data_IF_383968860050
#
_entry.id   IF_383968860050
#
_cell.length_a   1.000
_cell.length_b   1.000
_cell.length_c   1.000
_cell.angle_alpha   90.00
_cell.angle_beta   90.00
_cell.angle_gamma   90.00
#
_symmetry.space_group_name_H-M   'P 1'
#
loop_
_entity.id
_entity.type
_entity.pdbx_description
1 polymer ?
#
# COMPACT_ATOMS: atom_id res chain seq x y z
N UNK A 1 -43.49 33.69 -80.03
CA UNK A 1 -44.36 33.25 -79.46
C UNK A 1 -45.74 32.84 -79.59
N UNK A 2 -45.85 32.38 -80.94
CA UNK A 2 -46.61 31.45 -81.58
C UNK A 2 -45.75 29.64 -80.74
N UNK A 3 -45.20 29.68 -81.55
CA UNK A 3 -44.22 27.91 -80.98
C UNK A 3 -44.39 28.02 -79.53
N UNK A 4 -43.76 28.92 -78.74
CA UNK A 4 -44.04 28.44 -77.22
C UNK A 4 -45.67 28.32 -76.91
N UNK A 5 -46.30 28.49 -77.16
CA UNK A 5 -47.69 28.27 -76.94
C UNK A 5 -48.21 27.03 -77.46
N UNK A 6 -47.79 26.60 -78.67
CA UNK A 6 -48.01 25.53 -79.15
C UNK A 6 -47.09 23.77 -78.41
N UNK A 7 -46.14 24.43 -78.03
CA UNK A 7 -45.07 23.31 -77.16
C UNK A 7 -46.04 23.12 -76.12
N UNK A 8 -46.26 24.17 -75.05
CA UNK A 8 -47.42 24.24 -73.92
C UNK A 8 -48.77 23.47 -74.36
N UNK A 9 -49.18 23.44 -75.05
CA UNK A 9 -51.05 23.19 -75.58
C UNK A 9 -50.34 21.79 -75.13
N UNK A 10 -49.33 21.02 -76.05
CA UNK A 10 -49.18 19.75 -76.30
C UNK A 10 -48.38 19.13 -75.45
N UNK A 11 -47.85 20.04 -74.46
CA UNK A 11 -47.51 19.46 -72.86
C UNK A 11 -48.56 19.08 -72.26
N UNK A 12 -49.34 20.01 -72.04
CA UNK A 12 -50.88 20.10 -71.18
C UNK A 12 -51.63 18.85 -71.78
N UNK A 13 -51.80 18.77 -72.72
CA UNK A 13 -52.73 17.91 -73.54
C UNK A 13 -52.40 16.90 -73.19
N UNK A 14 -50.95 16.21 -73.42
CA UNK A 14 -50.17 15.11 -72.78
C UNK A 14 -50.44 14.32 -71.48
N UNK A 15 -50.14 15.81 -70.56
CA UNK A 15 -50.64 15.67 -69.01
C UNK A 15 -52.14 15.32 -68.86
N UNK A 16 -52.76 15.48 -69.28
CA UNK A 16 -54.58 15.53 -69.05
C UNK A 16 -54.73 13.80 -69.98
N UNK A 17 -54.41 13.37 -70.90
CA UNK A 17 -53.97 11.97 -71.28
C UNK A 17 -53.99 11.17 -70.31
N UNK A 18 -53.21 11.20 -69.17
CA UNK A 18 -52.79 10.13 -68.34
C UNK A 18 -54.04 10.19 -67.22
N UNK A 19 -54.50 8.76 -66.86
CA UNK A 19 -55.47 8.49 -66.49
C UNK A 19 -55.38 9.04 -65.11
N UNK A 20 -56.30 9.38 -63.96
CA UNK A 20 -56.19 9.90 -62.66
C UNK A 20 -55.36 9.17 -61.44
N UNK A 21 -55.64 7.77 -61.96
CA UNK A 21 -55.05 6.37 -61.20
C UNK A 21 -53.43 6.55 -61.40
N UNK A 22 -52.73 7.06 -62.16
CA UNK A 22 -51.55 6.95 -62.62
C UNK A 22 -50.53 8.20 -61.37
N UNK A 23 -51.72 9.48 -61.80
CA UNK A 23 -51.26 10.60 -60.80
C UNK A 23 -51.26 9.69 -59.28
N UNK A 24 -52.20 9.19 -58.92
CA UNK A 24 -52.89 8.52 -57.51
C UNK A 24 -51.37 7.89 -57.04
N UNK A 25 -51.13 7.08 -57.99
CA UNK A 25 -49.95 5.90 -57.54
C UNK A 25 -48.86 6.88 -57.51
N UNK A 26 -48.09 8.17 -58.23
CA UNK A 26 -46.95 8.52 -58.09
C UNK A 26 -47.29 9.24 -57.52
N UNK A 27 -48.02 9.63 -57.08
CA UNK A 27 -47.95 10.83 -55.26
C UNK A 27 -48.04 9.88 -54.33
N UNK A 28 -48.92 8.79 -54.10
CA UNK A 28 -48.70 7.53 -53.59
C UNK A 28 -47.29 7.56 -52.78
N UNK A 29 -46.90 7.04 -53.84
CA UNK A 29 -45.83 6.25 -53.70
C UNK A 29 -44.44 7.00 -53.83
N UNK A 30 -44.63 8.19 -53.69
CA UNK A 30 -43.68 9.62 -53.58
C UNK A 30 -43.59 9.69 -51.97
N UNK A 31 -45.05 10.15 -51.63
CA UNK A 31 -45.49 10.34 -50.13
C UNK A 31 -44.54 8.83 -49.21
N UNK A 32 -45.48 7.61 -49.86
CA UNK A 32 -44.98 6.38 -48.89
C UNK A 32 -42.97 6.85 -49.28
N UNK A 33 -42.44 7.08 -49.71
CA UNK A 33 -41.14 6.83 -49.77
C UNK A 33 -40.38 8.44 -49.00
N UNK A 34 -40.84 9.28 -49.00
CA UNK A 34 -40.94 10.49 -48.17
C UNK A 34 -40.71 10.09 -46.66
N UNK A 35 -41.83 9.82 -46.54
CA UNK A 35 -41.81 8.82 -45.06
C UNK A 35 -41.47 7.72 -44.56
N UNK A 36 -40.98 7.25 -45.34
CA UNK A 36 -39.95 5.86 -44.80
C UNK A 36 -38.67 6.66 -44.87
N UNK A 37 -38.07 7.60 -45.98
CA UNK A 37 -37.14 8.15 -45.52
C UNK A 37 -36.69 8.97 -44.20
N UNK A 38 -37.95 9.70 -43.90
CA UNK A 38 -38.23 10.67 -42.98
C UNK A 38 -37.93 10.21 -41.44
N UNK A 39 -38.39 8.85 -41.35
CA UNK A 39 -38.87 7.97 -39.93
C UNK A 39 -37.26 7.40 -40.24
N UNK A 40 -36.75 6.33 -41.11
CA UNK A 40 -34.97 6.43 -41.12
C UNK A 40 -34.29 7.27 -40.99
N UNK A 41 -34.47 8.55 -41.65
CA UNK A 41 -33.24 9.38 -40.92
C UNK A 41 -33.30 10.25 -39.56
N UNK A 42 -34.93 9.64 -38.68
CA UNK A 42 -35.27 10.28 -37.06
C UNK A 42 -34.64 9.16 -36.42
N UNK A 43 -35.00 7.56 -36.98
CA UNK A 43 -34.73 6.60 -36.20
C UNK A 43 -33.02 6.72 -36.24
N UNK A 44 -32.16 6.92 -37.50
CA UNK A 44 -30.69 6.62 -37.60
C UNK A 44 -30.45 8.04 -36.33
N UNK A 45 -30.41 9.10 -36.62
CA UNK A 45 -30.57 10.04 -35.34
C UNK A 45 -30.59 9.72 -33.98
N UNK A 46 -31.30 9.21 -33.58
CA UNK A 46 -31.82 8.60 -32.55
C UNK A 46 -30.94 7.70 -31.89
N UNK A 47 -30.53 6.87 -32.41
CA UNK A 47 -29.75 5.59 -32.62
C UNK A 47 -28.33 5.59 -32.29
N UNK A 48 -27.99 6.73 -33.47
CA UNK A 48 -26.36 7.36 -33.06
C UNK A 48 -26.29 8.34 -31.79
N UNK A 49 -27.44 8.98 -31.66
CA UNK A 49 -27.79 10.40 -29.84
C UNK A 49 -27.50 8.68 -29.22
N UNK A 50 -28.14 7.65 -29.03
CA UNK A 50 -27.90 7.12 -28.18
C UNK A 50 -26.24 5.80 -27.93
N UNK A 51 -26.13 5.66 -29.09
CA UNK A 51 -24.65 5.08 -29.44
C UNK A 51 -22.93 6.17 -28.54
N UNK A 52 -24.10 7.76 -28.78
CA UNK A 52 -23.01 8.18 -28.12
C UNK A 52 -22.77 8.49 -26.66
N UNK A 53 -24.41 8.66 -26.23
CA UNK A 53 -24.13 8.56 -24.90
C UNK A 53 -23.83 7.35 -24.19
N UNK A 54 -24.47 6.04 -24.68
CA UNK A 54 -23.91 4.67 -23.92
C UNK A 54 -21.93 4.76 -24.37
N UNK A 55 -21.86 5.23 -25.45
CA UNK A 55 -20.46 5.31 -24.99
C UNK A 55 -19.47 6.26 -24.22
N UNK A 56 -20.37 7.40 -23.78
CA UNK A 56 -19.95 8.32 -23.11
C UNK A 56 -20.06 7.46 -21.54
N UNK A 57 -20.92 6.99 -21.25
CA UNK A 57 -21.51 6.59 -19.87
C UNK A 57 -20.54 4.97 -19.84
N UNK A 58 -20.65 4.30 -20.42
CA UNK A 58 -19.43 3.35 -20.84
C UNK A 58 -18.04 3.64 -20.14
N UNK A 59 -17.47 4.93 -20.74
CA UNK A 59 -15.87 5.29 -20.50
C UNK A 59 -16.18 5.60 -19.09
N UNK A 60 -17.05 6.35 -18.62
CA UNK A 60 -17.12 6.84 -17.59
C UNK A 60 -17.14 6.21 -16.34
N UNK A 61 -18.21 5.17 -16.77
CA UNK A 61 -18.36 3.93 -15.70
C UNK A 61 -16.57 2.98 -15.84
N UNK A 62 -15.80 2.64 -16.93
CA UNK A 62 -14.81 2.13 -17.15
C UNK A 62 -13.32 2.83 -16.52
N UNK A 63 -13.22 4.26 -15.97
CA UNK A 63 -12.60 4.86 -15.38
C UNK A 63 -13.19 5.32 -13.74
N UNK A 64 -14.59 5.26 -13.94
CA UNK A 64 -14.91 5.04 -11.95
C UNK A 64 -14.55 3.71 -11.66
N UNK A 65 -14.40 2.82 -12.14
CA UNK A 65 -14.03 1.22 -11.28
C UNK A 65 -12.38 1.46 -12.06
N UNK A 66 -12.14 1.78 -12.73
CA UNK A 66 -10.47 1.86 -12.26
C UNK A 66 -9.96 2.72 -11.34
N UNK A 67 -10.39 3.73 -11.34
CA UNK A 67 -10.30 4.80 -9.68
C UNK A 67 -10.33 3.60 -8.46
N UNK A 68 -11.96 3.10 -8.55
CA UNK A 68 -12.07 2.59 -7.19
C UNK A 68 -11.22 1.32 -7.26
N UNK A 69 -10.67 0.26 -7.87
CA UNK A 69 -9.69 -0.54 -7.89
C UNK A 69 -8.85 -0.14 -7.60
N UNK A 70 -7.96 1.31 -7.93
CA UNK A 70 -6.55 1.55 -7.79
C UNK A 70 -6.59 2.44 -6.06
N UNK A 71 -7.55 2.90 -5.82
CA UNK A 71 -7.66 3.27 -4.51
C UNK A 71 -7.63 2.31 -3.53
N UNK A 72 -8.53 1.02 -3.34
CA UNK A 72 -8.69 0.06 -2.98
C UNK A 72 -7.55 -0.04 -2.65
N UNK A 73 -6.72 -0.97 -3.84
CA UNK A 73 -5.03 -1.22 -3.66
C UNK A 73 -4.45 -0.70 -3.08
N UNK A 74 -4.02 1.04 -3.42
CA UNK A 74 -3.47 1.79 -2.01
C UNK A 74 -3.66 2.05 -1.04
N UNK A 75 -5.57 1.71 -0.45
CA UNK A 75 -5.68 1.78 0.86
C UNK A 75 -5.16 0.64 1.49
N UNK A 76 -5.38 -0.69 0.93
CA UNK A 76 -4.68 -2.18 1.18
C UNK A 76 -3.05 -2.22 1.80
N UNK A 77 -2.42 -2.21 0.51
CA UNK A 77 -1.19 -1.71 0.67
C UNK A 77 -0.65 -0.70 1.40
N UNK A 78 -0.94 0.52 1.55
CA UNK A 78 -0.61 0.97 3.00
C UNK A 78 -0.70 0.95 4.41
N UNK A 79 -1.61 -0.06 4.55
CA UNK A 79 -1.90 -0.66 6.37
C UNK A 79 -0.74 -1.71 6.16
N UNK A 80 -0.61 -2.21 5.02
CA UNK A 80 0.12 -3.44 5.10
C UNK A 80 1.94 -2.92 5.02
N UNK A 81 1.82 -1.94 4.08
CA UNK A 81 3.44 -1.05 4.63
C UNK A 81 3.57 -0.65 6.29
N UNK A 82 2.49 0.40 6.60
CA UNK A 82 2.55 0.24 8.20
C UNK A 82 3.01 -1.02 8.82
N UNK A 83 1.99 -1.99 9.15
CA UNK A 83 2.08 -2.93 9.92
C UNK A 83 3.71 -3.23 9.27
N UNK A 84 4.47 -3.31 8.38
CA UNK A 84 5.83 -3.61 7.93
C UNK A 84 6.93 -2.83 8.58
N UNK A 85 6.66 -1.83 8.51
CA UNK A 85 7.55 -0.64 9.48
C UNK A 85 7.10 -1.19 11.30
N UNK A 86 6.08 -1.38 11.66
CA UNK A 86 6.47 -1.43 13.01
C UNK A 86 6.62 -2.78 13.23
N UNK A 87 6.85 -3.77 12.29
CA UNK A 87 7.65 -5.25 12.69
C UNK A 87 9.19 -5.42 12.40
N UNK A 88 9.70 -4.24 11.88
CA UNK A 88 11.05 -4.25 10.87
C UNK A 88 12.23 -4.60 12.23
N UNK A 89 11.76 -4.01 13.52
CA UNK A 89 12.62 -4.50 15.04
C UNK A 89 12.60 -5.71 15.24
N UNK A 90 11.98 -6.80 14.33
CA UNK A 90 11.98 -8.06 14.69
C UNK A 90 12.35 -9.28 13.55
N UNK A 91 12.83 -8.43 12.46
CA UNK A 91 12.86 -8.95 11.45
C UNK A 91 14.76 -9.39 11.43
N UNK A 92 15.22 -10.73 10.66
CA UNK A 92 16.18 -10.78 10.91
C UNK A 92 16.60 -10.05 9.27
N UNK A 93 17.06 -9.16 9.83
CA UNK A 93 17.43 -7.98 8.61
C UNK A 93 19.27 -8.48 7.43
N UNK A 94 19.61 -10.00 7.98
CA UNK A 94 20.66 -10.84 7.68
C UNK A 94 19.92 -11.20 5.83
N UNK A 95 18.49 -11.78 6.19
CA UNK A 95 17.82 -12.88 5.49
C UNK A 95 16.89 -11.86 4.62
N UNK A 96 16.21 -10.64 5.49
CA UNK A 96 15.49 -10.33 4.69
C UNK A 96 15.81 -8.98 4.31
N UNK A 97 15.30 -8.03 3.42
CA UNK A 97 15.46 -6.63 3.08
C UNK A 97 14.16 -5.84 3.70
N UNK A 98 14.70 -5.04 4.51
CA UNK A 98 13.36 -4.59 5.02
C UNK A 98 13.34 -3.23 4.34
N UNK A 99 13.44 -3.07 3.47
CA UNK A 99 12.90 -1.99 2.46
C UNK A 99 11.53 -2.60 1.55
N UNK A 100 11.77 -4.01 1.31
CA UNK A 100 10.52 -4.93 0.52
C UNK A 100 9.33 -4.57 0.93
N UNK A 101 8.74 -4.65 2.19
CA UNK A 101 7.31 -4.50 2.57
C UNK A 101 6.72 -3.27 2.39
N UNK A 102 7.50 -1.65 1.88
CA UNK A 102 6.96 -0.70 1.67
C UNK A 102 6.46 -0.53 0.35
N UNK A 103 7.36 -1.34 -0.98
CA UNK A 103 7.75 -0.99 -2.28
C UNK A 103 5.94 -1.37 -3.12
N UNK A 104 5.23 -2.28 -2.21
CA UNK A 104 3.79 -2.38 -2.95
C UNK A 104 3.07 -1.40 -2.78
N UNK A 105 3.13 -0.92 -1.78
CA UNK A 105 2.42 0.45 -1.49
C UNK A 105 3.20 1.46 -2.70
N UNK A 106 4.25 1.81 -2.59
CA UNK A 106 4.36 2.77 -3.71
C UNK A 106 4.48 2.39 -5.01
N UNK A 107 4.02 1.16 -5.49
CA UNK A 107 3.86 0.40 -6.79
C UNK A 107 2.18 1.35 -7.06
N UNK A 108 1.28 0.70 -5.93
CA UNK A 108 -0.15 1.15 -5.67
C UNK A 108 0.17 2.31 -5.77
N UNK A 109 0.31 3.12 -5.29
CA UNK A 109 0.77 5.02 -5.12
C UNK A 109 0.64 5.32 -6.43
N UNK A 110 2.03 5.10 -7.34
CA UNK A 110 2.37 5.29 -8.60
C UNK A 110 1.30 5.12 -9.49
N UNK A 111 0.48 3.57 -9.47
CA UNK A 111 -0.51 3.53 -10.35
C UNK A 111 -1.63 4.27 -9.88
N UNK A 112 -2.22 4.51 -8.70
CA UNK A 112 -3.01 5.65 -8.42
C UNK A 112 -3.22 6.85 -9.06
N UNK A 113 -1.88 7.07 -9.50
CA UNK A 113 -1.72 8.46 -9.65
C UNK A 113 -1.71 8.95 -11.16
N UNK A 114 -1.93 8.06 -12.22
CA UNK A 114 -1.95 7.85 -13.41
C UNK A 114 -3.92 7.91 -13.81
N UNK A 115 -4.67 7.28 -12.65
CA UNK A 115 -6.22 7.65 -12.66
C UNK A 115 -6.63 8.30 -11.80
N UNK A 116 -6.35 8.58 -11.10
CA UNK A 116 -6.56 10.12 -10.06
C UNK A 116 -7.23 11.26 -10.83
N UNK A 117 -7.71 11.79 -9.87
CA UNK A 117 -7.76 13.30 -10.22
C UNK A 117 -7.01 13.67 -9.92
N UNK A 118 -6.08 15.29 -10.87
CA UNK A 118 -5.24 15.79 -10.31
C UNK A 118 -4.92 16.31 -9.40
N UNK A 119 -5.62 16.28 -8.21
CA UNK A 119 -6.26 17.24 -6.94
C UNK A 119 -5.64 15.43 -5.81
N UNK A 120 -6.27 14.45 -6.02
CA UNK A 120 -5.59 13.21 -5.65
C UNK A 120 -4.61 12.96 -5.81
N UNK A 121 -3.74 12.70 -7.35
CA UNK A 121 -2.66 12.38 -7.51
C UNK A 121 -1.60 13.39 -7.03
N UNK A 122 -1.90 14.57 -6.70
CA UNK A 122 -0.74 15.45 -5.88
C UNK A 122 -0.65 15.60 -4.14
N UNK A 123 -1.92 15.22 -3.85
CA UNK A 123 -2.27 14.59 -2.48
C UNK A 123 -1.32 13.63 -1.91
N UNK A 124 -1.88 12.55 -3.15
CA UNK A 124 -1.27 11.05 -2.92
C UNK A 124 0.45 11.22 -2.99
N UNK A 125 1.07 11.76 -4.02
CA UNK A 125 2.57 12.05 -4.29
C UNK A 125 2.75 12.85 -2.81
N UNK A 126 2.39 13.71 -2.65
CA UNK A 126 2.99 14.10 -1.32
C UNK A 126 3.13 13.61 -0.23
N UNK A 127 1.88 12.61 0.09
CA UNK A 127 1.82 12.09 1.03
C UNK A 127 3.45 10.30 0.98
N UNK A 128 2.98 10.27 0.17
CA UNK A 128 4.39 9.10 -0.84
C UNK A 128 5.35 9.04 -0.80
N UNK A 129 5.50 10.16 -0.77
CA UNK A 129 7.32 10.86 -0.68
C UNK A 129 7.95 11.64 1.20
N UNK A 130 6.33 12.03 1.97
CA UNK A 130 6.80 11.65 3.28
C UNK A 130 6.95 10.39 3.45
N UNK A 131 6.25 9.50 3.34
CA UNK A 131 5.86 7.74 3.75
C UNK A 131 7.19 7.25 3.69
N UNK A 132 7.49 7.48 2.34
CA UNK A 132 9.28 7.19 1.77
C UNK A 132 10.43 7.73 2.99
N UNK A 133 10.10 9.09 3.30
CA UNK A 133 11.08 9.68 3.95
C UNK A 133 10.89 8.85 5.48
N UNK A 134 10.01 8.67 6.10
CA UNK A 134 9.66 8.21 7.20
C UNK A 134 10.37 6.58 7.19
N UNK A 135 10.13 5.48 6.10
CA UNK A 135 10.25 4.73 5.37
C UNK A 135 11.93 3.76 5.71
N UNK A 136 12.63 5.35 5.08
CA UNK A 136 14.10 5.04 5.03
C UNK A 136 14.81 5.87 6.84
N UNK A 137 14.05 6.70 7.43
CA UNK A 137 14.46 6.71 8.64
C UNK A 137 14.06 5.15 10.04
N UNK A 138 13.11 4.71 9.39
CA UNK A 138 12.52 3.85 10.55
C UNK A 138 13.49 2.98 9.79
N UNK A 139 13.88 2.38 8.47
CA UNK A 139 15.21 1.09 8.09
C UNK A 139 16.32 1.38 8.83
N UNK A 140 17.04 2.71 8.89
CA UNK A 140 17.91 3.27 9.33
C UNK A 140 17.97 3.32 10.99
N UNK A 141 17.41 3.31 11.51
CA UNK A 141 17.33 3.24 12.95
C UNK A 141 17.64 2.22 13.22
N UNK A 142 17.11 0.98 13.25
CA UNK A 142 16.70 -0.49 13.33
C UNK A 142 18.24 -0.83 13.29
N UNK A 143 19.81 -0.37 12.73
CA UNK A 143 20.63 -0.95 12.93
C UNK A 143 21.12 -0.69 14.11
N UNK A 144 21.00 0.21 15.18
CA UNK A 144 21.16 0.20 16.56
C UNK A 144 20.97 -1.19 17.54
N UNK A 145 19.32 -1.83 16.70
CA UNK A 145 18.48 -2.92 17.63
C UNK A 145 19.51 -3.82 16.87
N UNK A 146 20.03 -4.10 15.98
CA UNK A 146 20.44 -5.11 14.99
C UNK A 146 22.12 -5.47 16.11
N UNK A 147 23.18 -4.31 15.81
CA UNK A 147 24.25 -4.21 16.74
C UNK A 147 23.99 -4.64 18.24
N UNK A 148 22.97 -4.56 18.64
CA UNK A 148 23.04 -5.03 20.26
C UNK A 148 22.48 -5.90 20.16
N UNK A 149 21.87 -6.76 19.18
CA UNK A 149 21.38 -8.14 18.97
C UNK A 149 22.97 -9.16 18.44
N UNK A 150 23.32 -8.70 17.81
CA UNK A 150 24.67 -9.05 17.60
C UNK A 150 25.60 -9.40 18.92
N UNK A 151 25.82 -8.26 18.96
CA UNK A 151 26.65 -8.33 20.74
C UNK A 151 25.95 -9.59 21.37
N UNK A 152 24.86 -9.51 21.54
CA UNK A 152 24.21 -10.41 22.88
C UNK A 152 24.46 -11.75 22.12
N UNK A 153 24.60 -12.02 20.67
CA UNK A 153 24.47 -13.72 20.34
C UNK A 153 26.08 -13.88 20.57
N UNK A 154 27.13 -12.91 20.18
CA UNK A 154 28.42 -13.27 20.16
C UNK A 154 28.69 -13.55 21.96
N UNK A 155 28.10 -12.55 22.59
CA UNK A 155 28.18 -13.27 23.87
C UNK A 155 28.05 -14.38 24.70
N UNK A 156 26.62 -14.49 23.76
CA UNK A 156 26.24 -16.10 24.60
C UNK A 156 26.76 -17.36 23.37
N UNK A 157 27.01 -16.94 22.72
CA UNK A 157 28.57 -18.07 21.82
C UNK A 157 29.78 -18.31 22.79
N UNK A 158 30.11 -16.81 23.32
CA UNK A 158 31.31 -16.70 24.08
C UNK A 158 31.16 -17.82 25.98
N UNK A 159 29.52 -17.61 26.10
CA UNK A 159 29.30 -18.28 27.47
C UNK A 159 29.16 -19.66 27.10
N UNK A 160 28.74 -20.45 25.72
CA UNK A 160 28.62 -21.81 25.57
C UNK A 160 30.01 -22.61 25.04
N UNK A 161 30.96 -21.49 24.46
CA UNK A 161 32.05 -22.21 24.14
C UNK A 161 32.76 -22.37 25.63
N UNK A 162 32.75 -21.62 26.58
CA UNK A 162 33.39 -21.43 28.47
C UNK A 162 32.67 -22.83 28.82
N UNK A 163 31.39 -22.97 28.88
CA UNK A 163 30.61 -23.53 29.75
C UNK A 163 31.39 -24.94 29.20
N UNK A 164 31.72 -25.46 27.89
CA UNK A 164 31.85 -26.70 27.17
C UNK A 164 33.33 -27.08 27.88
N UNK A 165 34.18 -25.87 27.44
CA UNK A 165 35.30 -26.01 28.68
C UNK A 165 35.52 -26.10 30.09
N UNK A 166 34.69 -25.90 31.11
CA UNK A 166 34.11 -25.95 32.41
C UNK A 166 33.69 -27.21 32.76
N UNK A 167 33.02 -27.93 31.77
CA UNK A 167 32.17 -29.22 31.90
C UNK A 167 33.30 -30.52 32.02
N UNK A 168 33.87 -29.69 31.20
CA UNK A 168 35.32 -30.60 30.53
C UNK A 168 36.30 -30.27 31.46
N UNK A 169 36.71 -29.57 32.10
CA UNK A 169 37.82 -29.65 32.97
C UNK A 169 37.14 -30.21 34.72
N UNK A 170 35.78 -29.90 35.09
CA UNK A 170 34.97 -30.87 36.10
C UNK A 170 35.04 -32.19 35.37
N UNK A 171 34.74 -32.25 34.71
CA UNK A 171 34.93 -34.24 34.71
C UNK A 171 36.60 -34.15 34.87
N UNK A 172 37.75 -34.00 34.22
CA UNK A 172 38.94 -34.22 34.41
C UNK A 172 39.01 -34.00 36.05
N UNK A 173 38.70 -33.39 36.56
CA UNK A 173 39.31 -33.15 38.17
C UNK A 173 38.58 -34.58 39.16
N UNK A 174 36.75 -34.50 38.26
CA UNK A 174 36.16 -36.16 39.05
C UNK A 174 37.23 -37.13 38.59
N UNK A 175 37.67 -37.56 37.45
CA UNK A 175 38.38 -38.43 37.16
C UNK A 175 39.59 -38.59 38.41
N UNK A 176 40.37 -37.56 38.34
CA UNK A 176 41.61 -37.56 39.22
C UNK A 176 41.20 -37.60 40.72
N UNK A 177 40.31 -36.95 40.93
CA UNK A 177 39.44 -37.84 42.49
C UNK A 177 39.29 -38.72 42.73
N UNK A 178 38.92 -39.94 41.61
CA UNK A 178 39.05 -41.19 41.66
C UNK A 178 40.48 -41.98 41.25
N UNK A 179 41.44 -41.72 40.93
CA UNK A 179 42.55 -42.18 41.11
C UNK A 179 43.41 -42.16 42.34
N UNK A 180 44.23 -43.58 43.10
CA UNK A 180 44.79 -43.48 44.25
C UNK A 180 46.07 -43.11 44.19
N UNK A 181 46.51 -42.06 44.88
CA UNK A 181 47.91 -41.37 44.70
C UNK A 181 48.00 -40.09 43.94
N UNK A 182 46.60 -39.48 43.65
CA UNK A 182 46.94 -38.36 42.67
C UNK A 182 47.14 -37.14 43.34
N UNK A 183 48.32 -36.59 42.62
CA UNK A 183 49.04 -35.43 43.46
C UNK A 183 48.35 -33.97 43.23
N UNK A 184 47.89 -33.42 44.44
CA UNK A 184 47.62 -32.03 45.04
C UNK A 184 48.01 -31.12 43.98
N UNK A 185 48.97 -30.99 43.16
CA UNK A 185 49.47 -29.43 42.28
C UNK A 185 48.66 -29.89 41.05
N UNK A 186 48.11 -31.27 40.58
CA UNK A 186 47.23 -31.13 39.67
C UNK A 186 45.82 -30.69 40.04
N UNK A 187 45.35 -30.92 40.56
CA UNK A 187 44.16 -30.29 40.96
C UNK A 187 43.95 -29.42 41.51
N UNK A 188 44.69 -28.53 41.87
CA UNK A 188 44.99 -26.88 42.21
C UNK A 188 44.88 -26.28 41.13
N UNK A 189 45.80 -27.02 40.17
CA UNK A 189 45.67 -26.07 38.57
C UNK A 189 44.51 -26.19 38.14
N UNK A 190 43.72 -27.63 38.01
CA UNK A 190 42.53 -27.33 37.09
C UNK A 190 41.42 -27.12 37.88
N UNK A 191 41.61 -26.74 39.57
CA UNK A 191 40.88 -25.72 39.79
C UNK A 191 40.83 -24.26 39.71
N UNK A 192 41.92 -23.71 39.41
CA UNK A 192 42.34 -22.50 38.59
C UNK A 192 41.48 -22.07 37.45
N UNK A 193 41.49 -23.04 36.34
CA UNK A 193 41.13 -23.44 34.86
C UNK A 193 39.68 -23.52 35.50
N UNK A 194 38.99 -24.12 36.32
CA UNK A 194 37.31 -23.35 36.23
C UNK A 194 37.52 -22.44 36.77
N UNK A 195 37.72 -21.65 37.98
CA UNK A 195 37.60 -20.71 38.48
C UNK A 195 38.10 -19.48 37.01
N UNK A 196 39.03 -19.90 36.56
CA UNK A 196 38.43 -18.93 35.36
C UNK A 196 37.65 -18.93 34.01
N UNK A 197 36.86 -19.95 33.72
CA UNK A 197 35.95 -20.18 32.79
C UNK A 197 34.96 -19.52 33.62
N UNK A 198 34.79 -19.89 35.06
CA UNK A 198 33.36 -19.40 35.63
C UNK A 198 33.35 -18.14 35.40
N UNK A 199 34.40 -17.53 35.85
CA UNK A 199 34.86 -15.96 35.53
C UNK A 199 34.82 -15.33 34.38
N UNK A 200 35.04 -16.04 33.46
CA UNK A 200 34.78 -15.80 32.07
C UNK A 200 33.08 -15.84 31.26
N UNK A 201 32.40 -17.20 31.89
CA UNK A 201 31.19 -17.29 32.13
C UNK A 201 30.18 -16.27 32.57
N UNK A 202 30.63 -15.80 33.89
CA UNK A 202 29.70 -14.63 34.61
C UNK A 202 30.40 -13.15 33.63
N UNK A 203 31.20 -13.30 32.76
CA UNK A 203 31.93 -12.19 32.18
C UNK A 203 30.97 -11.49 31.01
N UNK A 204 30.99 -13.01 30.22
CA UNK A 204 29.31 -13.33 29.33
C UNK A 204 28.16 -13.08 29.65
N UNK A 205 28.02 -13.12 30.53
CA UNK A 205 26.70 -12.51 31.12
C UNK A 205 26.55 -11.79 31.57
N UNK A 206 27.04 -10.98 31.45
CA UNK A 206 27.12 -9.73 32.27
C UNK A 206 26.98 -8.42 30.49
N UNK A 207 27.88 -9.37 29.99
CA UNK A 207 28.27 -8.50 28.66
C UNK A 207 26.49 -8.59 28.20
N UNK A 208 25.92 -9.85 28.07
CA UNK A 208 24.82 -10.25 27.23
C UNK A 208 23.54 -9.73 27.64
N UNK A 209 23.73 -9.02 29.34
CA UNK A 209 22.36 -8.06 30.16
C UNK A 209 22.42 -7.07 28.92
N UNK A 210 23.64 -6.63 29.46
CA UNK A 210 23.93 -4.91 28.75
C UNK A 210 23.48 -5.26 27.07
N UNK A 211 23.78 -5.62 26.58
CA UNK A 211 23.51 -6.04 25.22
C UNK A 211 21.87 -6.08 24.97
N UNK A 212 21.42 -6.97 25.85
CA UNK A 212 19.91 -6.82 25.84
C UNK A 212 18.87 -5.89 26.24
N UNK A 213 19.76 -4.99 27.20
CA UNK A 213 19.37 -4.09 27.52
C UNK A 213 19.26 -2.92 26.46
N UNK A 214 20.50 -2.72 25.84
CA UNK A 214 20.39 -1.94 24.42
C UNK A 214 19.98 -2.13 23.15
N UNK A 215 19.37 -3.43 23.40
CA UNK A 215 18.33 -3.89 22.08
C UNK A 215 17.14 -3.30 22.47
N UNK A 216 16.78 -3.80 23.64
CA UNK A 216 15.42 -3.19 24.25
C UNK A 216 14.91 -1.77 24.29
N UNK A 217 16.03 -1.10 24.84
CA UNK A 217 16.11 0.36 24.46
C UNK A 217 16.00 1.01 23.67
N UNK A 218 16.98 0.87 22.50
CA UNK A 218 16.79 1.14 20.89
C UNK A 218 14.93 0.59 20.39
N UNK A 219 14.62 -0.73 20.68
CA UNK A 219 13.18 -1.06 20.46
C UNK A 219 12.11 0.29 20.84
N UNK A 220 12.50 0.20 22.00
CA UNK A 220 11.45 1.20 22.69
C UNK A 220 11.32 2.61 22.19
N UNK A 221 12.62 2.93 21.57
CA UNK A 221 13.35 4.47 20.99
C UNK A 221 12.68 4.19 19.52
N UNK A 222 12.47 3.20 18.71
CA UNK A 222 12.32 2.70 17.73
C UNK A 222 10.38 2.80 17.64
N UNK A 223 10.07 2.65 18.50
CA UNK A 223 8.76 2.72 18.68
C UNK A 223 8.15 3.54 18.82
N UNK A 224 8.41 4.41 19.64
CA UNK A 224 8.15 5.94 20.10
C UNK A 224 8.29 6.62 18.51
N UNK A 225 9.53 6.64 17.83
CA UNK A 225 9.65 7.48 16.94
C UNK A 225 8.85 7.33 15.69
N UNK A 226 8.41 6.12 15.50
CA UNK A 226 7.97 5.38 14.35
C UNK A 226 5.86 5.76 14.73
N UNK A 227 6.04 6.15 16.18
CA UNK A 227 4.37 6.48 16.37
C UNK A 227 4.42 8.32 15.83
N UNK A 228 5.28 8.75 16.25
CA UNK A 228 5.60 10.32 16.13
C UNK A 228 5.37 10.76 14.72
N UNK A 229 6.45 9.99 13.81
CA UNK A 229 6.75 10.20 12.34
C UNK A 229 4.71 9.71 11.62
N UNK A 230 4.55 8.71 12.60
CA UNK A 230 3.15 8.33 11.49
C UNK A 230 2.07 9.20 12.26
N UNK A 231 2.36 9.81 13.65
CA UNK A 231 1.11 11.21 13.78
C UNK A 231 1.42 12.07 12.80
N UNK A 232 2.45 12.27 12.39
CA UNK A 232 3.01 14.07 11.65
C UNK A 232 2.44 13.70 10.43
N UNK A 233 2.22 12.25 9.58
CA UNK A 233 1.57 12.08 8.37
C UNK A 233 0.47 11.76 8.52
N UNK A 234 -0.65 12.02 9.88
CA UNK A 234 -2.04 11.63 9.50
C UNK A 234 -3.16 12.10 8.51
N UNK A 235 -2.40 13.67 9.18
CA UNK A 235 -3.40 14.70 8.43
C UNK A 235 -3.78 14.77 6.54
N UNK A 236 -2.10 14.15 6.19
CA UNK A 236 -1.81 14.32 4.70
C UNK A 236 -2.60 12.54 4.62
N UNK A 237 -2.54 11.98 5.12
CA UNK A 237 -3.44 10.03 5.35
C UNK A 237 -4.83 10.69 5.00
N UNK A 238 -5.09 11.13 5.71
CA UNK A 238 -6.97 11.84 5.67
C UNK A 238 -7.27 12.65 4.55
N UNK A 239 -6.50 13.65 3.97
CA UNK A 239 -6.84 14.67 3.15
C UNK A 239 -6.64 13.44 1.51
N UNK A 240 -5.75 12.29 1.98
CA UNK A 240 -5.85 11.68 0.57
C UNK A 240 -6.82 10.62 0.70
N UNK A 241 -6.99 10.06 1.85
CA UNK A 241 -8.45 9.46 1.84
C UNK A 241 -10.10 9.88 1.08
N UNK A 242 -10.02 11.08 1.85
CA UNK A 242 -11.16 12.31 1.52
C UNK A 242 -10.79 12.53 0.21
N UNK A 243 -9.56 12.83 -0.47
CA UNK A 243 -9.86 13.33 -1.97
C UNK A 243 -10.32 12.00 -3.09
N UNK A 244 -10.03 10.83 -2.15
CA UNK A 244 -10.14 9.84 -2.61
C UNK A 244 -11.79 9.11 -3.10
N UNK A 245 -12.49 9.39 -2.07
CA UNK A 245 -13.78 9.31 -1.59
C UNK A 245 -14.59 10.47 -2.91
N UNK A 246 -14.11 12.21 -2.65
CA UNK A 246 -14.77 13.09 -3.23
C UNK A 246 -14.60 12.26 -4.82
N UNK A 247 -13.50 12.12 -5.64
CA UNK A 247 -13.09 11.23 -7.25
C UNK A 247 -14.29 10.49 -7.16
N UNK A 248 -14.62 9.46 -6.43
CA UNK A 248 -15.62 8.53 -6.88
C UNK A 248 -17.29 8.84 -6.56
N UNK A 249 -17.28 10.35 -6.19
CA UNK A 249 -18.89 10.90 -5.99
C UNK A 249 -19.54 10.82 -4.86
N UNK A 250 -18.77 10.47 -3.69
CA UNK A 250 -18.93 10.25 -2.12
C UNK A 250 -18.54 11.25 -1.32
N UNK A 251 -19.33 12.61 -1.68
CA UNK A 251 -19.03 13.93 -1.31
C UNK A 251 -19.93 14.65 -0.19
N UNK A 252 -21.01 14.08 -0.13
CA UNK A 252 -22.34 14.67 0.80
C UNK A 252 -21.49 13.99 2.19
N UNK A 253 -20.79 13.55 2.44
CA UNK A 253 -20.55 13.73 4.02
C UNK A 253 -19.01 13.45 3.86
N UNK A 254 -18.20 14.30 3.41
CA UNK A 254 -17.19 14.38 3.15
C UNK A 254 -16.57 15.10 5.04
N UNK A 255 -17.02 15.71 5.18
CA UNK A 255 -16.72 16.82 6.70
C UNK A 255 -17.09 15.69 7.65
N UNK A 256 -17.89 15.38 7.79
CA UNK A 256 -18.03 14.33 8.77
C UNK A 256 -17.32 13.03 8.77
N UNK A 257 -17.00 12.24 7.77
CA UNK A 257 -15.87 11.46 7.34
C UNK A 257 -14.38 11.73 7.70
N UNK A 258 -13.88 12.96 7.24
CA UNK A 258 -12.42 13.66 7.86
C UNK A 258 -12.96 13.28 9.21
N UNK A 259 -13.61 14.20 10.19
CA UNK A 259 -13.82 14.66 11.17
C UNK A 259 -13.90 12.86 12.27
N UNK A 260 -14.27 11.81 11.45
CA UNK A 260 -14.21 10.17 12.10
C UNK A 260 -12.57 10.04 11.37
N UNK A 261 -12.24 10.23 10.69
CA UNK A 261 -11.16 9.96 10.90
C UNK A 261 -9.97 10.42 11.69
N UNK A 262 -10.15 11.53 11.87
CA UNK A 262 -9.42 12.38 12.88
C UNK A 262 -9.70 12.00 14.55
N UNK A 263 -11.02 11.77 14.81
CA UNK A 263 -11.23 11.56 16.19
C UNK A 263 -10.69 10.13 16.07
N UNK A 264 -11.15 8.92 15.45
CA UNK A 264 -10.03 7.71 15.59
C UNK A 264 -8.55 7.91 15.37
N UNK A 265 -8.01 8.47 14.53
CA UNK A 265 -6.70 8.56 15.11
C UNK A 265 -6.15 9.02 16.46
N UNK A 266 -6.51 10.03 16.94
CA UNK A 266 -6.58 10.75 18.07
C UNK A 266 -6.64 9.85 19.33
N UNK A 267 -7.57 9.02 18.85
CA UNK A 267 -7.99 7.66 20.16
C UNK A 267 -6.72 6.58 20.29
N UNK A 268 -6.15 6.83 19.01
CA UNK A 268 -5.17 5.57 18.81
C UNK A 268 -3.68 6.30 19.44
N UNK A 269 -3.59 7.36 19.42
CA UNK A 269 -2.70 8.32 19.83
C UNK A 269 -2.83 8.28 21.23
N UNK A 270 -3.97 8.49 22.00
CA UNK A 270 -3.79 9.03 23.42
C UNK A 270 -3.18 7.16 24.14
N UNK A 271 -3.81 6.30 23.14
CA UNK A 271 -3.74 4.73 23.74
C UNK A 271 -2.09 4.43 23.48
N UNK A 272 -1.34 4.39 22.21
CA UNK A 272 0.04 4.38 22.05
C UNK A 272 0.74 5.55 23.08
N UNK A 273 0.46 6.38 23.67
CA UNK A 273 1.40 7.32 24.24
C UNK A 273 1.13 6.47 26.13
N UNK A 274 0.35 6.25 26.14
CA UNK A 274 -0.26 5.62 27.43
C UNK A 274 0.04 4.18 27.73
N UNK A 275 0.49 3.42 26.67
CA UNK A 275 1.32 2.32 26.83
C UNK A 275 2.56 2.73 26.87
N UNK A 276 3.27 3.54 26.03
CA UNK A 276 4.67 3.63 26.03
C UNK A 276 5.07 4.50 27.26
N UNK A 277 4.28 5.12 27.92
CA UNK A 277 4.19 5.46 29.58
C UNK A 277 4.14 5.01 30.55
N UNK A 278 3.82 3.91 30.25
CA UNK A 278 4.04 2.44 31.19
C UNK A 278 5.42 1.44 30.95
N UNK A 279 5.92 1.95 30.24
CA UNK A 279 7.12 1.19 29.75
C UNK A 279 8.33 1.95 30.49
N UNK A 280 8.19 3.03 30.74
CA UNK A 280 9.46 3.23 31.88
C UNK A 280 8.94 3.60 33.26
#
# INVERSE_FOLDING_TARGET
MIEFLSVVKSVVGLFYSIPPVIWSGVIGSMLALSGVYLTSKHSYKNLKMQLEHDSIEKSTERSLKLRQDSYMLVAKELVSAEQHLANIPMLDILKENPAKGTNAFFAAAAQCQLVASPRTAKLLMIFANKFSMLSIRAISSVHHIFNAEVAAELAKDSIDRNKIEFDRTLLKMTELNQEIGSEKANYDVLKSYLDFYKEEMSKGWDQRGVALNEKQEHTLNYSRSLVDDLIALTSEQIEVLVSMRADLGFDSDIEEYRKTLFEQHQSILKEMEHALAKTN
#
